data_IF_345256591421
#
_entry.id   IF_345256591421
#
_cell.length_a   1.000
_cell.length_b   1.000
_cell.length_c   1.000
_cell.angle_alpha   90.00
_cell.angle_beta   90.00
_cell.angle_gamma   90.00
#
_symmetry.space_group_name_H-M   'P 1'
#
loop_
_entity.id
_entity.type
_entity.pdbx_description
1 polymer ?
#
# COMPACT_ATOMS: atom_id res chain seq x y z
N UNK A 1 7.82 -4.91 22.77
CA UNK A 1 7.51 -4.11 22.08
C UNK A 1 6.35 -3.35 22.52
N UNK A 2 6.27 -1.78 22.22
CA UNK A 2 4.72 -1.40 23.05
C UNK A 2 3.53 -1.17 22.28
N UNK A 3 2.68 -1.35 22.26
CA UNK A 3 1.56 -0.56 21.61
C UNK A 3 1.93 0.43 21.03
N UNK A 4 2.15 1.84 21.13
CA UNK A 4 2.94 2.83 20.57
C UNK A 4 4.08 2.27 19.42
N UNK A 5 5.22 1.64 19.35
CA UNK A 5 6.14 1.22 19.32
C UNK A 5 5.52 0.25 18.05
N UNK A 6 4.40 -0.70 18.10
CA UNK A 6 3.68 -1.29 16.99
C UNK A 6 2.99 -0.47 16.12
N UNK A 7 2.45 0.79 16.33
CA UNK A 7 2.10 1.82 15.46
C UNK A 7 3.15 2.41 14.71
N UNK A 8 3.67 3.00 15.53
CA UNK A 8 5.28 3.69 15.05
C UNK A 8 5.98 2.88 13.60
N UNK A 9 6.02 1.06 14.04
CA UNK A 9 6.20 -0.06 12.84
C UNK A 9 5.24 -0.02 11.91
N UNK A 10 3.89 0.06 11.92
CA UNK A 10 3.21 0.33 10.85
C UNK A 10 3.15 1.13 9.97
N UNK A 11 3.74 2.79 10.99
CA UNK A 11 3.41 3.55 9.93
C UNK A 11 5.42 3.61 9.29
N UNK A 12 5.82 3.26 10.09
CA UNK A 12 7.34 3.15 9.40
C UNK A 12 7.27 1.97 7.73
N UNK A 13 6.51 1.13 7.75
CA UNK A 13 6.14 0.20 7.03
C UNK A 13 5.54 0.78 5.74
N UNK A 14 4.86 1.93 6.14
CA UNK A 14 3.81 2.59 5.07
C UNK A 14 4.65 3.54 4.24
N UNK A 15 5.27 4.39 5.14
CA UNK A 15 6.42 5.37 4.45
C UNK A 15 7.29 4.99 3.83
N UNK A 16 7.95 3.67 4.03
CA UNK A 16 8.94 3.06 3.40
C UNK A 16 8.14 2.27 2.24
N UNK A 17 7.44 2.14 1.58
CA UNK A 17 6.52 2.63 0.60
C UNK A 17 6.46 3.74 -0.49
N UNK A 18 6.87 4.60 0.12
CA UNK A 18 6.40 5.85 -0.71
C UNK A 18 7.35 6.10 -2.18
N UNK A 19 8.33 5.84 -1.92
CA UNK A 19 9.74 5.99 -2.68
C UNK A 19 9.41 4.62 -3.55
N UNK A 20 9.28 3.59 -3.11
CA UNK A 20 8.93 2.55 -4.17
C UNK A 20 7.98 2.16 -4.74
N UNK A 21 6.63 3.28 -4.54
CA UNK A 21 5.41 3.21 -5.42
C UNK A 21 5.86 4.26 -6.52
N UNK A 22 6.24 5.53 -5.72
CA UNK A 22 6.49 6.34 -7.10
C UNK A 22 7.37 5.92 -8.13
N UNK A 23 7.88 5.17 -7.97
CA UNK A 23 9.13 4.54 -8.63
C UNK A 23 8.56 3.36 -9.65
N UNK A 24 7.65 2.91 -9.20
CA UNK A 24 6.97 1.46 -9.55
C UNK A 24 6.38 2.15 -10.43
N UNK A 25 5.15 3.18 -10.63
CA UNK A 25 4.54 4.17 -11.28
C UNK A 25 4.51 4.76 -12.63
N UNK A 26 6.10 5.21 -12.46
CA UNK A 26 6.38 5.97 -12.85
C UNK A 26 7.08 5.15 -14.05
N UNK A 27 7.29 3.91 -13.62
CA UNK A 27 7.79 2.69 -14.22
C UNK A 27 7.00 2.44 -15.37
N UNK A 28 5.89 1.75 -14.84
CA UNK A 28 4.53 1.02 -15.47
C UNK A 28 3.79 1.86 -16.00
N UNK A 29 3.41 3.16 -15.94
CA UNK A 29 3.34 4.51 -17.02
C UNK A 29 4.02 4.57 -18.47
N UNK A 30 5.77 4.04 -17.99
CA UNK A 30 6.19 4.68 -19.32
C UNK A 30 6.82 2.96 -20.18
N UNK A 31 6.17 2.22 -19.59
CA UNK A 31 6.23 0.91 -20.11
C UNK A 31 4.73 0.71 -21.02
N UNK A 32 3.56 1.20 -20.09
CA UNK A 32 2.63 1.17 -21.13
C UNK A 32 2.49 2.27 -21.78
N UNK A 33 3.07 3.30 -21.85
CA UNK A 33 3.48 4.35 -22.92
C UNK A 33 4.10 4.13 -24.35
N UNK A 34 4.84 2.80 -23.94
CA UNK A 34 6.13 2.60 -25.26
C UNK A 34 4.74 0.48 -25.72
N UNK A 35 4.08 0.25 -24.75
CA UNK A 35 3.78 -0.95 -25.47
C UNK A 35 4.47 -2.23 -24.79
N UNK A 36 5.72 -1.74 -24.05
CA UNK A 36 6.01 -2.81 -23.71
C UNK A 36 5.80 -3.23 -21.95
N UNK A 37 4.86 -4.48 -22.54
CA UNK A 37 3.69 -4.73 -21.54
C UNK A 37 5.05 -6.33 -20.26
N UNK A 38 5.97 -6.77 -20.98
CA UNK A 38 6.74 -7.51 -20.47
C UNK A 38 7.28 -6.56 -19.35
N UNK A 39 7.99 -5.19 -19.53
CA UNK A 39 8.48 -4.56 -18.47
C UNK A 39 7.26 -4.12 -17.30
N UNK A 40 6.08 -3.51 -18.15
CA UNK A 40 4.94 -3.38 -16.83
C UNK A 40 5.01 -4.70 -16.14
N UNK A 41 4.89 -5.66 -15.93
CA UNK A 41 4.25 -7.11 -15.31
C UNK A 41 5.35 -7.23 -14.33
N UNK A 42 7.20 -6.47 -15.23
CA UNK A 42 8.30 -6.65 -14.06
C UNK A 42 8.37 -5.88 -13.07
N UNK A 43 7.86 -4.51 -13.52
CA UNK A 43 8.49 -3.83 -12.19
C UNK A 43 6.86 -3.97 -11.08
N UNK A 44 5.51 -4.01 -11.78
CA UNK A 44 4.24 -4.36 -10.86
C UNK A 44 4.89 -5.84 -10.06
N UNK A 45 5.33 -6.62 -10.55
CA UNK A 45 5.52 -7.99 -9.75
C UNK A 45 6.54 -7.59 -8.67
N UNK A 46 7.82 -6.52 -9.13
CA UNK A 46 8.99 -6.04 -8.01
C UNK A 46 7.95 -5.17 -6.83
N UNK A 47 7.25 -5.13 -6.85
CA UNK A 47 6.10 -3.91 -5.97
C UNK A 47 5.12 -4.99 -5.14
N UNK A 48 4.72 -6.11 -5.88
CA UNK A 48 3.69 -7.30 -5.35
C UNK A 48 4.50 -7.98 -4.32
N UNK A 49 5.58 -8.33 -4.95
CA UNK A 49 6.95 -8.87 -3.73
C UNK A 49 7.19 -8.19 -2.57
N UNK A 50 7.65 -6.71 -2.80
CA UNK A 50 7.98 -5.80 -1.77
C UNK A 50 6.61 -5.69 -0.90
N UNK A 51 5.03 -5.92 -1.32
CA UNK A 51 4.40 -5.70 -0.19
C UNK A 51 4.12 -6.62 0.05
N UNK A 52 4.14 -7.82 -0.16
CA UNK A 52 4.22 -9.26 0.24
C UNK A 52 5.02 -9.49 1.66
N UNK A 53 6.17 -8.36 1.66
CA UNK A 53 7.22 -8.89 2.40
C UNK A 53 6.61 -8.18 3.88
N UNK A 54 6.06 -6.84 3.13
CA UNK A 54 4.94 -6.52 4.64
C UNK A 54 4.34 -6.95 5.22
N UNK A 55 3.44 -7.48 4.23
CA UNK A 55 2.20 -8.39 5.07
C UNK A 55 2.61 -9.72 5.67
N UNK A 56 4.10 -10.31 5.32
CA UNK A 56 4.59 -11.17 6.36
C UNK A 56 5.42 -10.78 7.75
N UNK A 57 5.52 -9.94 7.46
CA UNK A 57 6.68 -8.92 8.42
C UNK A 57 5.39 -8.94 9.67
N UNK A 58 4.38 -8.43 8.98
CA UNK A 58 3.29 -8.21 9.90
C UNK A 58 2.82 -9.00 10.76
N UNK A 59 2.39 -10.14 10.11
CA UNK A 59 2.04 -11.67 10.03
C UNK A 59 2.70 -12.01 10.95
N UNK A 60 4.32 -11.90 11.27
CA UNK A 60 5.08 -12.45 12.39
C UNK A 60 5.01 -11.61 13.89
N UNK A 61 4.02 -10.48 13.97
CA UNK A 61 3.34 -9.41 15.02
C UNK A 61 2.89 -10.32 15.83
N UNK A 62 3.37 -10.58 17.09
CA UNK A 62 1.94 -10.32 18.12
C UNK A 62 1.17 -9.52 18.65
N UNK A 63 0.18 -9.30 18.21
CA UNK A 63 -0.53 -8.09 18.30
C UNK A 63 -1.56 -8.19 20.03
N UNK A 64 -1.86 -9.64 19.90
CA UNK A 64 -2.55 -9.82 20.54
C UNK A 64 -2.90 -9.58 22.24
N UNK A 65 -1.77 -9.08 22.71
CA UNK A 65 -1.34 -8.58 23.82
C UNK A 65 -1.72 -7.27 24.30
N UNK A 66 -1.87 -6.61 22.86
CA UNK A 66 -2.32 -5.19 22.95
C UNK A 66 -4.22 -4.72 23.02
N UNK A 67 -4.61 -3.85 23.40
CA UNK A 67 -5.94 -3.56 23.42
C UNK A 67 -6.28 -3.03 21.96
N UNK A 68 -7.28 -3.91 21.35
CA UNK A 68 -7.46 -3.83 19.80
C UNK A 68 -6.52 -4.30 19.03
N UNK A 69 -5.15 -4.73 19.60
CA UNK A 69 -3.99 -5.28 18.65
C UNK A 69 -4.92 -5.93 17.29
N UNK A 70 -5.43 -6.82 17.57
CA UNK A 70 -5.65 -8.18 16.83
C UNK A 70 -6.71 -7.50 15.27
N UNK A 71 -7.52 -6.30 15.89
CA UNK A 71 -8.32 -5.41 14.69
C UNK A 71 -7.71 -4.84 13.90
N UNK A 72 -6.82 -3.62 14.93
CA UNK A 72 -5.81 -3.30 14.07
C UNK A 72 -4.75 -3.93 12.98
N UNK A 73 -4.00 -5.30 13.35
CA UNK A 73 -3.34 -5.54 12.65
C UNK A 73 -4.31 -6.24 11.42
N UNK A 74 -5.71 -6.62 11.69
CA UNK A 74 -6.18 -7.08 10.47
C UNK A 74 -6.39 -6.18 9.52
N UNK A 75 -6.77 -4.61 9.81
CA UNK A 75 -6.92 -3.48 8.91
C UNK A 75 -5.84 -3.32 7.95
N UNK A 76 -4.67 -3.46 9.00
CA UNK A 76 -3.09 -2.96 8.29
C UNK A 76 -3.08 -4.11 7.44
N UNK A 77 -3.14 -5.25 7.29
CA UNK A 77 -3.18 -6.08 6.08
C UNK A 77 -4.11 -5.87 5.26
N UNK A 78 -5.34 -6.15 5.23
CA UNK A 78 -6.13 -5.37 4.37
C UNK A 78 -5.65 -4.43 3.52
N UNK A 79 -5.40 -3.18 3.91
CA UNK A 79 -4.70 -1.74 3.18
C UNK A 79 -3.39 -2.54 2.19
N UNK A 80 -2.43 -3.47 3.37
CA UNK A 80 -1.23 -3.67 2.18
C UNK A 80 -2.01 -4.30 1.13
N UNK A 81 -2.88 -5.39 1.25
CA UNK A 81 -3.62 -6.30 0.16
C UNK A 81 -4.16 -5.71 -0.60
N UNK A 82 -4.92 -4.50 -0.06
CA UNK A 82 -5.71 -3.70 -1.26
C UNK A 82 -4.39 -2.99 -2.48
N UNK A 83 -3.12 -2.46 -1.66
CA UNK A 83 -2.01 -2.12 -2.11
C UNK A 83 -1.37 -3.21 -3.13
N UNK A 84 -0.97 -4.15 -2.82
CA UNK A 84 -0.80 -5.24 -3.59
C UNK A 84 -1.66 -5.89 -4.42
N UNK A 85 -2.85 -6.02 -4.78
CA UNK A 85 -3.80 -6.49 -5.67
C UNK A 85 -3.83 -5.14 -6.72
N UNK A 86 -3.71 -3.89 -6.15
CA UNK A 86 -3.19 -2.95 -7.92
C UNK A 86 -2.43 -3.31 -8.47
N UNK A 87 -1.00 -3.49 -8.19
CA UNK A 87 -0.28 -3.94 -8.82
C UNK A 87 -0.27 -5.33 -9.12
N UNK A 88 -0.62 -6.35 -8.60
CA UNK A 88 -0.87 -7.99 -9.30
C UNK A 88 -1.83 -7.30 -10.30
N UNK A 89 -3.01 -6.24 -10.49
CA UNK A 89 -3.73 -6.07 -11.53
C UNK A 89 -2.41 -5.47 -12.48
N UNK A 90 -1.71 -4.57 -12.64
CA UNK A 90 -0.52 -4.29 -13.50
C UNK A 90 -0.24 -4.91 -13.99
N UNK A 91 0.53 -6.23 -13.22
CA UNK A 91 1.13 -7.41 -13.45
C UNK A 91 0.31 -8.53 -14.46
N UNK A 92 -1.33 -8.30 -13.91
CA UNK A 92 -1.93 -9.02 -14.66
C UNK A 92 -2.33 -8.53 -16.51
N UNK A 93 -2.36 -6.87 -16.47
CA UNK A 93 -2.23 -6.38 -17.73
C UNK A 93 -1.24 -6.43 -18.45
N UNK A 94 0.11 -6.84 -17.95
CA UNK A 94 1.17 -6.66 -18.64
C UNK A 94 2.13 -8.36 -18.97
N UNK A 95 0.95 -9.38 -18.26
CA UNK A 95 0.98 -10.84 -19.03
C UNK A 95 0.15 -11.18 -19.73
N UNK A 96 -1.04 -10.33 -20.39
CA UNK A 96 -2.41 -10.37 -21.22
C UNK A 96 -1.77 -10.67 -22.17
N UNK A 97 -2.37 -12.47 -23.01
CA UNK A 97 -1.50 -13.03 -23.81
C UNK A 97 -1.74 -12.19 -25.45
N UNK A 98 -3.16 -11.12 -25.15
CA UNK A 98 -3.58 -10.29 -26.23
C UNK A 98 -4.45 -9.26 -25.58
N UNK A 99 -4.84 -7.89 -26.84
CA UNK A 99 -5.50 -6.85 -26.62
C UNK A 99 -6.50 -7.17 -25.63
N UNK A 100 -7.91 -8.53 -26.05
CA UNK A 100 -8.85 -8.71 -25.16
C UNK A 100 -8.87 -9.35 -24.13
N UNK A 101 -7.81 -9.67 -23.54
CA UNK A 101 -7.78 -9.97 -21.82
C UNK A 101 -7.01 -8.87 -21.29
N UNK A 102 -6.52 -8.06 -22.11
CA UNK A 102 -5.80 -7.11 -21.82
C UNK A 102 -6.51 -5.89 -21.07
N UNK A 103 -7.22 -5.49 -22.23
CA UNK A 103 -8.61 -4.91 -21.40
C UNK A 103 -9.28 -5.37 -20.34
N UNK A 104 -9.62 -6.58 -20.52
CA UNK A 104 -10.71 -7.21 -19.76
C UNK A 104 -9.52 -7.17 -17.99
N UNK A 105 -8.33 -7.10 -17.88
CA UNK A 105 -7.95 -6.80 -16.64
C UNK A 105 -7.82 -5.94 -16.36
N UNK A 106 -7.73 -4.50 -17.53
CA UNK A 106 -7.76 -3.29 -17.23
C UNK A 106 -9.37 -2.76 -16.55
N UNK A 107 -10.48 -3.35 -17.21
CA UNK A 107 -11.73 -3.10 -16.53
C UNK A 107 -11.53 -3.75 -15.13
N UNK A 108 -11.12 -5.09 -14.96
CA UNK A 108 -10.63 -5.32 -13.40
C UNK A 108 -10.22 -4.49 -12.23
N UNK A 109 -9.05 -3.72 -13.22
CA UNK A 109 -8.00 -2.93 -12.70
C UNK A 109 -8.96 -2.14 -11.71
N UNK A 110 -9.68 -0.90 -12.86
CA UNK A 110 -10.33 -0.18 -12.35
C UNK A 110 -11.43 -0.50 -11.20
N UNK A 111 -12.57 -1.49 -10.93
CA UNK A 111 -12.97 -1.59 -10.04
C UNK A 111 -12.43 -2.25 -9.18
N UNK A 112 -11.21 -2.05 -8.58
CA UNK A 112 -10.46 -2.57 -7.85
C UNK A 112 -10.19 -0.96 -7.01
N UNK A 113 -9.58 0.02 -8.13
CA UNK A 113 -9.27 1.11 -7.78
C UNK A 113 -10.69 2.05 -6.91
N UNK A 114 -11.87 1.26 -7.26
CA UNK A 114 -12.70 2.37 -6.55
C UNK A 114 -13.04 1.67 -4.99
N UNK A 115 -12.33 0.85 -4.50
CA UNK A 115 -12.16 0.95 -3.32
C UNK A 115 -11.31 1.19 -2.43
N UNK A 116 -10.50 2.20 -3.21
CA UNK A 116 -9.33 2.95 -2.11
C UNK A 116 -10.00 3.55 -1.00
N UNK A 117 -10.45 4.75 -1.28
CA UNK A 117 -10.92 5.56 -0.45
C UNK A 117 -11.43 4.96 0.80
N UNK A 118 -12.85 3.78 1.15
CA UNK A 118 -12.92 2.79 1.85
C UNK A 118 -11.37 2.12 2.44
N UNK A 119 -10.54 1.09 1.64
CA UNK A 119 -9.49 0.91 2.77
C UNK A 119 -8.46 2.08 3.60
N UNK A 120 -8.02 3.44 2.86
CA UNK A 120 -7.74 4.14 3.68
C UNK A 120 -8.83 4.67 4.67
N UNK A 121 -9.39 5.00 4.59
CA UNK A 121 -10.51 5.03 5.56
C UNK A 121 -10.18 4.74 6.96
N UNK A 122 -10.59 3.17 6.55
CA UNK A 122 -10.86 2.71 7.93
C UNK A 122 -9.81 2.03 8.04
N UNK A 123 -8.41 2.07 7.77
CA UNK A 123 -6.87 2.20 8.32
C UNK A 123 -6.38 3.32 9.22
N UNK A 124 -7.23 5.01 8.88
CA UNK A 124 -6.75 5.94 9.34
C UNK A 124 -7.95 5.73 11.07
N UNK A 125 -8.88 5.25 10.49
CA UNK A 125 -10.10 5.15 11.43
C UNK A 125 -9.20 4.24 12.60
N UNK A 126 -9.17 2.72 12.27
CA UNK A 126 -8.11 2.26 13.03
C UNK A 126 -7.05 2.54 13.88
N UNK A 127 -5.88 2.89 13.05
CA UNK A 127 -4.59 3.69 13.62
C UNK A 127 -5.59 4.70 14.44
N UNK A 128 -6.32 5.30 14.31
CA UNK A 128 -6.64 6.11 15.59
C UNK A 128 -7.42 5.75 16.91
N UNK A 129 -7.81 4.67 16.61
CA UNK A 129 -8.94 4.01 17.60
C UNK A 129 -8.01 3.07 18.54
N UNK A 130 -7.05 2.24 17.22
CA UNK A 130 -5.99 1.33 18.29
C UNK A 130 -5.15 2.79 19.06
N UNK A 131 -4.75 3.83 18.83
CA UNK A 131 -3.54 4.25 19.61
C UNK A 131 -4.92 5.33 20.99
N UNK A 132 -6.11 5.71 21.09
CA UNK A 132 -6.62 5.67 21.84
C UNK A 132 -6.84 5.02 22.78
N UNK A 133 -7.09 3.57 22.50
CA UNK A 133 -7.27 2.31 22.89
C UNK A 133 -6.28 1.67 23.77
N UNK A 134 -4.98 2.47 23.47
CA UNK A 134 -3.66 1.91 24.10
C UNK A 134 -3.39 3.74 25.02
N UNK A 135 -3.47 4.52 25.15
CA UNK A 135 -3.40 5.67 25.95
C UNK A 135 -2.54 6.66 24.66
N UNK A 136 -2.18 6.75 23.76
CA UNK A 136 -1.50 7.37 22.84
C UNK A 136 -2.14 8.07 21.79
N UNK A 137 -1.81 9.09 21.96
CA UNK A 137 -1.87 9.88 20.32
C UNK A 137 -1.05 9.42 19.06
N UNK A 138 -2.43 9.07 17.82
CA UNK A 138 -1.86 9.09 16.57
C UNK A 138 -1.31 10.50 16.32
N UNK A 139 0.00 10.42 15.81
CA UNK A 139 0.11 11.42 15.13
C UNK A 139 0.70 10.84 13.74
N UNK A 140 -0.06 11.70 12.34
CA UNK A 140 -0.44 11.39 11.18
C UNK A 140 1.31 11.63 11.03
N UNK A 141 1.85 11.40 10.31
CA UNK A 141 3.80 11.78 9.67
C UNK A 141 3.19 12.69 9.03
N UNK A 142 3.98 14.00 9.67
CA UNK A 142 4.42 15.48 8.77
C UNK A 142 4.58 14.96 7.36
N UNK A 143 3.98 14.86 6.52
CA UNK A 143 4.80 14.69 5.04
C UNK A 143 4.97 16.08 4.84
N UNK A 144 6.24 16.06 4.83
CA UNK A 144 7.24 17.07 4.33
C UNK A 144 6.29 18.19 3.70
N UNK A 145 5.98 18.80 3.41
CA UNK A 145 5.21 19.82 2.03
C UNK A 145 7.06 20.13 1.33
N UNK A 146 6.74 19.60 0.56
CA UNK A 146 7.64 20.42 -0.33
C UNK A 146 7.99 21.56 -0.51
N UNK A 147 9.15 21.67 0.30
CA UNK A 147 9.66 23.18 0.96
C UNK A 147 8.69 24.45 -0.08
N UNK A 148 7.89 25.25 0.37
CA UNK A 148 7.20 26.32 -0.38
C UNK A 148 8.64 27.44 -0.37
N UNK A 149 9.93 27.47 0.04
CA UNK A 149 10.76 28.24 0.12
C UNK A 149 11.57 28.26 -1.22
N UNK A 150 10.56 28.95 -2.40
CA UNK A 150 10.91 29.55 -3.26
C UNK A 150 10.03 30.95 -3.38
N UNK A 151 10.64 31.67 -2.86
CA UNK A 151 10.84 33.45 -3.56
C UNK A 151 11.83 33.99 -2.70
N UNK A 152 12.60 34.23 -2.89
CA UNK A 152 13.83 35.49 -2.80
C UNK A 152 15.20 35.61 -3.89
#
# INVERSE_FOLDING_TARGET
MTAKQYSDEVLRMQQSLAEPIRQAENEIKAFGDSANYSGMAGAAGKMESLIQGKIDTLNKIDAASFQGGADFKTVVIRYFEYLKSVYSSYKEIGNAANGVERLKATDDMYQKLSAQQDVEERMRTSQTRFAALNGFMFTEPDLAQPDSSSNR
#
